data_IF_780399891354
#
_entry.id   IF_780399891354
#
_cell.length_a   1.000
_cell.length_b   1.000
_cell.length_c   1.000
_cell.angle_alpha   90.00
_cell.angle_beta   90.00
_cell.angle_gamma   90.00
#
_symmetry.space_group_name_H-M   'P 1'
#
loop_
_entity.id
_entity.type
_entity.pdbx_description
1 polymer ?
#
# COMPACT_ATOMS: atom_id res chain seq x y z
N UNK A 1 -1.01 3.55 -25.73
CA UNK A 1 -1.59 5.02 -25.75
C UNK A 1 -2.61 5.22 -26.52
N UNK A 2 -1.95 5.46 -28.19
CA UNK A 2 -3.25 5.69 -28.64
C UNK A 2 -4.50 5.04 -28.75
N UNK A 3 -4.55 3.89 -28.65
CA UNK A 3 -5.65 3.38 -29.17
C UNK A 3 -6.97 3.12 -27.59
N UNK A 4 -6.23 3.29 -26.29
CA UNK A 4 -6.94 3.22 -24.99
C UNK A 4 -7.85 4.90 -25.28
N UNK A 5 -7.21 5.73 -25.93
CA UNK A 5 -7.77 7.28 -26.00
C UNK A 5 -8.85 7.02 -26.96
N UNK A 6 -8.37 6.55 -28.12
CA UNK A 6 -9.74 6.81 -29.19
C UNK A 6 -10.56 5.42 -28.91
N UNK A 7 -10.84 4.62 -28.27
CA UNK A 7 -11.87 3.30 -28.04
C UNK A 7 -11.93 2.69 -26.71
N UNK A 8 -11.19 2.88 -25.63
CA UNK A 8 -11.31 2.55 -24.38
C UNK A 8 -10.76 1.17 -24.09
N UNK A 9 -9.90 0.53 -25.45
CA UNK A 9 -9.42 -0.40 -25.11
C UNK A 9 -8.06 -0.58 -25.66
N UNK A 10 -7.24 -0.82 -24.46
CA UNK A 10 -5.69 -0.35 -24.52
C UNK A 10 -5.35 -1.89 -25.04
N UNK A 11 -6.05 -2.80 -25.76
CA UNK A 11 -5.74 -3.99 -26.63
C UNK A 11 -5.68 -3.89 -27.71
N UNK A 12 -4.85 -4.65 -28.86
CA UNK A 12 -4.44 -4.91 -30.06
C UNK A 12 -4.10 -5.35 -30.67
N UNK A 13 -4.10 -5.65 -32.09
CA UNK A 13 -2.95 -7.00 -32.19
C UNK A 13 -1.70 -6.89 -32.02
N UNK A 14 -0.69 -5.55 -31.72
CA UNK A 14 0.53 -5.50 -31.44
C UNK A 14 0.75 -4.80 -30.15
N UNK A 15 -0.66 -4.58 -29.28
CA UNK A 15 -0.08 -4.56 -27.71
C UNK A 15 -0.58 -5.73 -26.65
N UNK A 16 0.27 -5.48 -25.64
CA UNK A 16 -0.03 -6.35 -25.00
C UNK A 16 -1.57 -6.49 -24.36
N UNK A 17 -2.02 -7.69 -24.14
CA UNK A 17 -3.37 -8.02 -23.43
C UNK A 17 -3.08 -8.17 -21.93
N UNK A 18 -4.57 -6.88 -21.43
CA UNK A 18 -4.04 -6.93 -20.51
C UNK A 18 -5.60 -7.92 -19.46
N UNK A 19 -4.83 -8.82 -18.97
CA UNK A 19 -5.44 -10.35 -18.05
C UNK A 19 -6.47 -9.60 -17.16
N UNK A 20 -7.44 -9.73 -16.80
CA UNK A 20 -8.11 -9.55 -15.69
C UNK A 20 -6.85 -10.05 -14.44
N UNK A 21 -6.97 -8.45 -13.18
CA UNK A 21 -6.52 -9.09 -11.86
C UNK A 21 -6.77 -10.08 -11.48
N UNK A 22 -5.63 -10.86 -11.04
CA UNK A 22 -6.15 -11.50 -10.30
C UNK A 22 -4.88 -11.63 -8.60
N UNK A 23 -5.38 -11.69 -7.71
CA UNK A 23 -4.59 -11.81 -6.51
C UNK A 23 -3.60 -12.80 -6.66
N UNK A 24 -3.57 -14.36 -7.27
CA UNK A 24 -2.74 -14.79 -7.73
C UNK A 24 -1.77 -14.38 -8.79
N UNK A 25 -0.19 -13.92 -8.34
CA UNK A 25 1.04 -13.18 -9.14
C UNK A 25 0.29 -11.60 -9.19
N UNK A 26 0.00 -11.27 -7.99
CA UNK A 26 -0.33 -10.25 -7.31
C UNK A 26 0.67 -9.41 -7.79
N UNK A 27 1.57 -8.82 -8.84
CA UNK A 27 3.03 -7.83 -8.50
C UNK A 27 2.74 -6.29 -8.26
N UNK A 28 3.35 -5.91 -7.35
CA UNK A 28 3.15 -4.67 -7.13
C UNK A 28 4.03 -3.73 -7.23
N UNK A 29 4.32 -2.66 -8.13
CA UNK A 29 5.57 -1.93 -8.39
C UNK A 29 5.69 -1.31 -7.02
N UNK A 30 6.67 -1.17 -6.24
CA UNK A 30 7.43 -0.62 -5.60
C UNK A 30 8.32 0.21 -5.41
N UNK A 31 8.21 1.69 -4.93
CA UNK A 31 8.42 2.27 -5.66
C UNK A 31 9.04 3.00 -3.82
N UNK A 32 10.53 3.05 -3.40
CA UNK A 32 11.36 3.20 -2.34
C UNK A 32 12.54 4.28 -2.48
N UNK A 33 13.04 5.03 -1.67
CA UNK A 33 14.41 5.71 -1.39
C UNK A 33 15.36 5.25 -0.37
N UNK A 34 16.49 5.25 -0.25
CA UNK A 34 17.30 5.42 1.01
C UNK A 34 18.04 6.79 0.45
N UNK A 35 18.74 7.25 1.69
CA UNK A 35 19.38 8.55 1.50
C UNK A 35 20.35 8.63 0.59
N UNK A 36 20.61 7.37 -0.05
CA UNK A 36 21.63 6.93 -0.95
C UNK A 36 21.31 6.84 -2.00
N UNK A 37 20.39 6.32 -2.46
CA UNK A 37 19.67 5.97 -3.96
C UNK A 37 17.82 5.61 -3.97
N UNK A 38 17.54 5.75 -5.19
CA UNK A 38 16.09 4.97 -5.17
C UNK A 38 16.21 3.69 -5.29
N UNK A 39 14.60 3.20 -5.03
CA UNK A 39 15.10 1.74 -5.09
C UNK A 39 13.68 1.22 -5.96
N UNK A 40 13.89 0.46 -6.96
CA UNK A 40 12.54 0.27 -7.72
C UNK A 40 12.13 -1.08 -7.99
N UNK A 41 11.44 -1.80 -7.51
CA UNK A 41 11.45 -3.08 -7.23
C UNK A 41 9.67 -4.14 -7.93
N UNK A 42 9.76 -4.79 -8.42
CA UNK A 42 8.66 -5.51 -8.89
C UNK A 42 8.57 -6.50 -7.21
N UNK A 43 7.47 -6.54 -6.46
CA UNK A 43 7.38 -7.50 -5.41
C UNK A 43 5.51 -7.97 -5.67
N UNK A 44 5.58 -8.55 -4.48
CA UNK A 44 3.97 -8.78 -4.07
C UNK A 44 3.72 -8.30 -2.68
N UNK A 45 2.51 -7.99 -2.40
CA UNK A 45 1.51 -6.74 -1.59
C UNK A 45 0.53 -7.54 -1.15
N UNK A 46 0.68 -8.83 0.08
CA UNK A 46 -0.08 -9.94 0.53
C UNK A 46 -0.75 -9.20 1.93
N UNK A 47 -0.11 -7.98 2.49
CA UNK A 47 -0.65 -7.48 3.91
C UNK A 47 -1.86 -6.96 3.97
N UNK A 48 -2.85 -7.56 4.94
CA UNK A 48 -3.97 -7.29 5.27
C UNK A 48 -3.93 -6.07 6.10
N UNK A 49 -5.22 -5.55 6.37
CA UNK A 49 -5.23 -4.60 7.16
C UNK A 49 -4.80 -4.85 9.09
N UNK A 50 -5.21 -5.58 9.44
CA UNK A 50 -4.54 -6.66 10.45
C UNK A 50 -3.63 -7.05 10.59
N UNK A 51 -2.68 -7.35 9.69
CA UNK A 51 -1.32 -7.27 9.50
C UNK A 51 -0.74 -6.21 9.97
N UNK A 52 -1.11 -5.26 9.14
CA UNK A 52 -0.80 -3.93 9.40
C UNK A 52 -0.89 -3.36 11.23
N UNK A 53 -2.14 -3.56 11.77
CA UNK A 53 -2.51 -3.32 12.92
C UNK A 53 -1.66 -4.03 14.16
N UNK A 54 -1.33 -5.39 13.68
CA UNK A 54 -0.71 -6.60 14.46
C UNK A 54 0.92 -6.21 14.75
N UNK A 55 1.34 -5.65 13.36
CA UNK A 55 2.85 -5.25 13.46
C UNK A 55 2.90 -3.75 14.36
N UNK A 56 1.98 -2.82 14.14
CA UNK A 56 1.80 -1.46 14.74
C UNK A 56 1.89 -2.11 16.58
N UNK A 57 0.92 -2.74 16.85
CA UNK A 57 1.28 -3.10 18.40
C UNK A 57 2.25 -3.66 18.71
N UNK A 58 3.48 -4.76 17.82
CA UNK A 58 4.24 -5.35 18.16
C UNK A 58 5.56 -4.27 18.04
N UNK A 59 5.73 -3.55 17.79
CA UNK A 59 6.77 -2.88 17.46
C UNK A 59 7.08 -2.19 19.03
N UNK A 60 8.29 -2.33 18.86
CA UNK A 60 8.78 -1.61 20.20
C UNK A 60 9.73 -0.44 19.94
N UNK A 61 9.95 0.12 19.27
CA UNK A 61 10.87 0.77 19.08
C UNK A 61 10.09 2.76 19.13
N UNK A 62 8.94 2.66 19.11
CA UNK A 62 7.96 3.86 20.18
C UNK A 62 7.33 3.54 20.97
N UNK A 63 7.64 4.64 21.97
CA UNK A 63 6.50 4.29 23.33
C UNK A 63 5.19 4.56 22.96
N UNK A 64 4.57 3.83 23.63
CA UNK A 64 2.99 4.16 23.47
C UNK A 64 2.67 5.32 23.22
N UNK A 65 3.00 6.18 23.77
CA UNK A 65 2.30 7.64 23.77
C UNK A 65 2.61 8.40 22.73
N UNK A 66 3.73 7.89 21.99
CA UNK A 66 4.51 8.67 20.75
C UNK A 66 3.74 7.95 19.48
N UNK A 67 3.44 6.38 19.63
CA UNK A 67 2.45 6.08 18.58
C UNK A 67 1.24 6.54 18.68
N UNK A 68 0.22 6.52 19.92
CA UNK A 68 -0.91 7.45 20.02
C UNK A 68 -1.03 8.67 18.77
N UNK A 69 0.28 9.42 19.21
CA UNK A 69 0.28 10.97 18.53
C UNK A 69 -0.10 10.60 17.33
N UNK A 70 1.02 9.61 17.09
CA UNK A 70 1.10 9.05 15.40
C UNK A 70 -0.25 8.47 14.76
N UNK A 71 -0.78 8.27 15.23
CA UNK A 71 -2.14 7.32 14.73
C UNK A 71 -3.01 8.65 14.61
N UNK A 72 -3.30 9.47 15.69
CA UNK A 72 -4.25 10.61 15.72
C UNK A 72 -4.24 11.70 15.03
N UNK A 73 -2.56 11.85 14.59
CA UNK A 73 -2.73 13.11 13.84
C UNK A 73 -1.89 12.29 12.70
N UNK A 74 -1.31 11.60 12.37
CA UNK A 74 -0.70 11.11 10.66
C UNK A 74 -1.75 10.23 10.14
N UNK A 75 -1.83 9.31 10.84
CA UNK A 75 -2.36 7.79 10.07
C UNK A 75 -3.92 8.06 9.82
N UNK A 76 -4.77 8.73 10.86
CA UNK A 76 -5.84 8.89 10.87
C UNK A 76 -6.73 9.69 10.25
N UNK A 77 -7.91 9.44 9.22
CA UNK A 77 -8.18 10.13 8.06
C UNK A 77 -7.88 9.60 6.79
N UNK A 78 -6.59 8.97 6.50
CA UNK A 78 -6.13 8.49 5.12
C UNK A 78 -7.29 7.53 5.06
N UNK A 79 -7.43 7.02 3.26
CA UNK A 79 -8.21 6.37 2.37
C UNK A 79 -7.92 5.00 3.00
N UNK A 80 -6.87 4.10 3.63
CA UNK A 80 -6.81 3.67 4.28
C UNK A 80 -7.03 3.66 5.62
N UNK A 81 -7.24 4.36 6.54
CA UNK A 81 -7.08 4.48 7.31
C UNK A 81 -8.17 3.92 8.86
N UNK A 82 -9.35 3.51 7.97
CA UNK A 82 -10.17 3.32 8.66
C UNK A 82 -10.47 1.89 9.98
N UNK A 83 -9.77 0.97 9.47
CA UNK A 83 -9.41 0.00 10.70
C UNK A 83 -8.68 0.53 11.91
N UNK A 84 -7.73 2.07 11.49
CA UNK A 84 -6.74 2.99 12.79
C UNK A 84 -7.70 4.23 13.56
N UNK A 85 -8.51 4.38 12.79
CA UNK A 85 -9.41 5.28 13.06
C UNK A 85 -9.68 4.91 14.75
N UNK A 86 -9.44 5.63 15.32
CA UNK A 86 -9.76 5.35 16.83
C UNK A 86 -8.95 4.36 18.04
N UNK A 87 -7.90 3.53 17.16
CA UNK A 87 -7.43 3.01 17.43
C UNK A 87 -6.48 3.42 18.90
N UNK A 88 -6.49 2.99 19.69
CA UNK A 88 -5.75 3.29 20.90
C UNK A 88 -4.72 1.96 21.60
N UNK A 89 -3.97 2.71 21.73
CA UNK A 89 -2.20 1.84 22.00
C UNK A 89 -2.17 0.75 23.01
N UNK A 90 -3.21 1.31 23.70
CA UNK A 90 -3.00 0.81 25.45
C UNK A 90 -4.11 0.38 25.62
N UNK A 91 -5.82 -0.28 24.87
CA UNK A 91 -6.31 -1.17 24.96
C UNK A 91 -6.02 -2.30 24.03
#
# INVERSE_FOLDING_TARGET
MKGFITSSNPEGEKLPQWEEWTADGSQVMKFDASLEKAKIEMGEDSQTTEDIVANLRADSTLSADKKQVLIDNVLNGRWFSQPLDGLKVNE
#
